data_IF_796927948451
#
_entry.id   IF_796927948451
#
_cell.length_a   1.000
_cell.length_b   1.000
_cell.length_c   1.000
_cell.angle_alpha   90.00
_cell.angle_beta   90.00
_cell.angle_gamma   90.00
#
_symmetry.space_group_name_H-M   'P 1'
#
loop_
_entity.id
_entity.type
_entity.pdbx_description
1 polymer ?
#
# COMPACT_ATOMS: atom_id res chain seq x y z
N UNK A 1 14.73 -5.02 11.08
CA UNK A 1 14.14 -4.06 10.84
C UNK A 1 14.46 -2.92 11.94
N UNK A 2 13.73 -1.63 12.02
CA UNK A 2 13.53 -0.48 12.60
C UNK A 2 12.43 -0.87 13.87
N UNK A 3 11.97 -1.80 13.95
CA UNK A 3 10.46 -2.31 14.64
C UNK A 3 9.22 -2.53 14.04
N UNK A 4 8.24 -2.40 14.79
CA UNK A 4 6.99 -2.90 14.03
C UNK A 4 6.51 -1.63 13.25
N UNK A 5 6.34 -0.33 13.09
CA UNK A 5 6.06 0.42 12.66
C UNK A 5 6.36 1.21 11.63
N UNK A 6 7.98 1.21 11.73
CA UNK A 6 8.93 2.01 10.73
C UNK A 6 10.19 1.00 9.87
N UNK A 7 10.40 1.44 9.08
CA UNK A 7 9.85 2.25 8.40
C UNK A 7 8.25 2.02 7.74
N UNK A 8 7.29 3.40 7.51
CA UNK A 8 6.21 3.03 6.54
C UNK A 8 6.68 2.41 5.18
N UNK A 9 6.05 1.57 4.82
CA UNK A 9 5.48 1.22 3.42
C UNK A 9 4.45 2.46 2.64
N UNK A 10 4.62 3.36 1.49
CA UNK A 10 4.00 4.68 0.96
C UNK A 10 3.38 4.55 -0.37
N UNK A 11 2.50 5.68 -0.51
CA UNK A 11 2.37 6.01 -2.25
C UNK A 11 2.69 7.64 -2.17
N UNK A 12 3.67 7.29 -3.15
CA UNK A 12 3.70 8.83 -3.38
C UNK A 12 3.96 9.11 -4.99
N UNK A 13 4.00 10.73 -4.97
CA UNK A 13 4.24 10.67 -6.67
C UNK A 13 5.12 10.88 -7.14
N UNK A 14 6.22 10.54 -8.27
CA UNK A 14 7.19 10.80 -8.56
C UNK A 14 7.87 11.90 -9.71
N UNK A 15 9.33 12.28 -9.77
CA UNK A 15 9.41 13.24 -10.47
C UNK A 15 11.10 12.39 -10.70
N UNK A 16 11.31 13.62 -12.31
CA UNK A 16 12.57 13.12 -12.73
C UNK A 16 13.70 13.63 -11.42
N UNK A 17 14.73 12.35 -10.98
CA UNK A 17 15.82 13.20 -10.08
C UNK A 17 15.02 12.75 -8.75
N UNK A 18 13.93 12.55 -8.41
CA UNK A 18 13.37 12.40 -6.79
C UNK A 18 14.03 11.46 -6.28
N UNK A 19 14.32 11.60 -4.83
CA UNK A 19 14.80 10.77 -3.67
C UNK A 19 14.09 10.87 -2.67
N UNK A 20 14.32 9.19 -2.09
CA UNK A 20 13.54 9.11 -1.04
C UNK A 20 13.99 8.51 0.10
N UNK A 21 15.12 8.91 0.35
CA UNK A 21 16.44 8.66 1.22
C UNK A 21 16.58 7.54 1.28
N UNK A 22 16.54 6.21 0.96
CA UNK A 22 16.83 4.90 1.36
C UNK A 22 18.62 4.94 0.52
N UNK A 23 19.84 4.40 1.50
CA UNK A 23 19.39 3.67 2.10
C UNK A 23 19.89 4.57 3.40
N UNK A 24 20.16 6.00 3.63
CA UNK A 24 20.45 7.04 4.53
C UNK A 24 19.33 7.25 5.49
N UNK A 25 17.93 7.40 4.71
CA UNK A 25 17.19 7.71 6.07
C UNK A 25 15.89 7.36 5.46
N UNK A 26 14.43 7.34 5.85
CA UNK A 26 13.23 7.13 5.55
C UNK A 26 12.38 7.90 6.09
N UNK A 27 10.78 8.28 5.44
CA UNK A 27 9.98 9.12 5.74
C UNK A 27 10.62 10.27 5.87
N UNK A 28 11.16 10.84 4.49
CA UNK A 28 11.99 12.22 4.41
C UNK A 28 13.29 12.12 5.03
N UNK A 29 13.47 12.53 6.51
CA UNK A 29 14.69 12.83 6.57
C UNK A 29 15.15 12.06 8.10
N UNK A 30 14.07 10.97 8.34
CA UNK A 30 14.71 10.20 9.51
C UNK A 30 15.59 9.41 9.28
N UNK A 31 16.81 9.94 10.04
CA UNK A 31 18.52 8.82 10.08
C UNK A 31 17.93 7.52 10.45
N UNK A 32 18.42 6.68 9.03
CA UNK A 32 19.16 5.49 9.40
C UNK A 32 20.45 5.02 10.07
N UNK A 33 20.56 4.66 10.97
CA UNK A 33 22.02 4.76 12.02
C UNK A 33 22.83 3.44 11.73
N UNK A 34 22.15 2.46 10.92
CA UNK A 34 22.96 1.68 10.75
C UNK A 34 23.68 1.39 9.56
N UNK A 35 23.50 2.35 8.72
CA UNK A 35 24.43 2.84 7.76
C UNK A 35 25.47 3.95 7.97
N UNK A 36 26.57 3.73 7.02
CA UNK A 36 27.35 4.91 7.04
C UNK A 36 26.27 6.21 6.25
N UNK A 37 26.78 7.38 6.82
CA UNK A 37 26.20 8.52 6.71
C UNK A 37 26.40 9.62 5.88
N UNK A 38 25.33 10.18 5.10
CA UNK A 38 25.52 10.84 3.83
C UNK A 38 24.87 12.40 4.04
N UNK A 39 24.94 13.37 4.78
CA UNK A 39 24.16 14.38 5.05
C UNK A 39 23.67 14.96 3.85
N UNK A 40 24.53 14.79 2.75
CA UNK A 40 24.19 15.62 1.56
C UNK A 40 22.90 14.91 0.98
N UNK A 41 22.97 13.85 1.15
CA UNK A 41 21.71 12.79 0.45
C UNK A 41 20.30 12.84 1.62
N UNK A 42 20.78 12.98 2.64
CA UNK A 42 19.94 13.20 3.81
C UNK A 42 19.07 14.63 3.43
N UNK A 43 19.57 15.71 3.35
CA UNK A 43 19.42 17.06 2.88
C UNK A 43 18.36 16.67 1.76
N UNK A 44 18.03 16.22 0.25
CA UNK A 44 17.57 15.82 -0.52
C UNK A 44 16.27 14.96 -0.31
N UNK A 45 16.74 14.29 0.04
CA UNK A 45 15.16 13.36 0.68
C UNK A 45 14.43 13.89 0.82
N UNK A 46 13.12 13.37 0.21
CA UNK A 46 11.60 13.81 -0.24
C UNK A 46 10.81 13.35 0.53
N UNK A 47 9.96 13.71 1.43
CA UNK A 47 8.73 13.11 2.31
C UNK A 47 7.64 12.45 1.07
N UNK A 48 7.52 10.78 1.41
CA UNK A 48 6.43 10.27 0.38
C UNK A 48 5.60 11.21 0.51
N UNK A 49 4.30 11.04 -0.23
CA UNK A 49 3.14 12.02 -0.05
C UNK A 49 1.96 11.17 0.82
N UNK A 50 2.15 9.70 0.79
CA UNK A 50 1.14 9.05 1.95
C UNK A 50 1.42 7.89 2.81
N UNK A 51 1.85 7.72 4.24
CA UNK A 51 2.01 6.48 4.64
C UNK A 51 1.09 5.46 4.61
N UNK A 52 1.35 4.13 4.26
CA UNK A 52 0.26 2.82 3.94
C UNK A 52 0.48 1.97 5.58
N UNK A 53 1.47 2.40 6.41
CA UNK A 53 1.52 1.45 7.57
C UNK A 53 3.14 0.87 7.21
N UNK A 54 3.58 0.09 8.50
CA UNK A 54 4.62 -0.13 8.67
C UNK A 54 4.91 -1.89 8.41
N UNK A 55 5.60 -2.57 7.28
CA UNK A 55 5.85 -3.53 7.02
C UNK A 55 4.17 -3.83 6.20
N UNK A 56 3.38 -3.43 5.62
CA UNK A 56 2.61 -3.99 4.76
C UNK A 56 2.38 -4.46 3.47
N UNK A 57 3.75 -4.86 2.93
CA UNK A 57 4.37 -4.81 2.01
C UNK A 57 3.25 -4.76 0.41
N UNK A 58 3.07 -3.53 0.59
CA UNK A 58 2.07 -2.52 -0.46
C UNK A 58 3.00 -2.82 -1.97
N UNK A 59 2.41 -4.27 -2.49
CA UNK A 59 3.31 -4.40 -4.02
C UNK A 59 2.52 -3.71 -5.15
N UNK A 60 1.01 -4.10 -5.63
CA UNK A 60 0.10 -3.64 -6.67
C UNK A 60 -0.42 -2.67 -6.13
N UNK A 61 -0.97 -1.33 -7.48
CA UNK A 61 -1.70 -0.44 -7.46
C UNK A 61 -2.35 0.15 -8.31
N UNK A 62 -3.58 0.63 -8.35
CA UNK A 62 -4.02 0.96 -9.68
C UNK A 62 -5.61 2.02 -9.51
N UNK A 63 -5.65 3.07 -10.28
CA UNK A 63 -6.71 3.94 -10.61
C UNK A 63 -8.21 3.21 -10.43
N UNK A 64 -8.45 3.60 -9.06
CA UNK A 64 -10.49 3.51 -9.02
C UNK A 64 -11.20 5.03 -9.26
N UNK A 65 -11.62 5.02 -10.25
CA UNK A 65 -12.55 6.25 -11.14
C UNK A 65 -14.16 6.09 -9.91
N UNK A 66 -14.39 7.48 -9.37
CA UNK A 66 -15.56 7.83 -8.44
C UNK A 66 -16.81 6.90 -9.16
N UNK A 67 -17.21 5.96 -7.94
CA UNK A 67 -18.40 5.71 -8.26
C UNK A 67 -18.20 4.41 -9.48
N UNK A 68 -17.02 4.11 -9.49
CA UNK A 68 -16.51 2.64 -10.76
C UNK A 68 -17.21 1.32 -9.46
N UNK A 69 -17.08 1.62 -7.88
CA UNK A 69 -17.07 0.57 -6.90
C UNK A 69 -18.09 0.58 -6.11
N UNK A 70 -19.46 -0.01 -5.56
CA UNK A 70 -20.15 0.74 -4.74
C UNK A 70 -19.41 1.18 -3.27
N UNK A 71 -19.54 2.52 -2.85
CA UNK A 71 -19.48 2.37 -1.69
C UNK A 71 -18.37 3.62 -1.65
N UNK A 72 -17.28 3.78 -3.07
CA UNK A 72 -16.23 4.27 -3.45
C UNK A 72 -16.52 5.36 -3.71
N UNK A 73 -17.20 6.50 -3.52
CA UNK A 73 -18.11 7.78 -4.36
C UNK A 73 -16.55 8.91 -4.57
N UNK A 74 -15.59 8.69 -4.51
CA UNK A 74 -14.53 9.64 -4.82
C UNK A 74 -13.51 8.91 -5.73
N UNK A 75 -12.56 9.86 -6.30
CA UNK A 75 -11.20 9.02 -7.53
C UNK A 75 -10.24 8.37 -5.63
N UNK A 76 -9.57 7.42 -6.43
CA UNK A 76 -8.93 7.08 -5.83
C UNK A 76 -7.62 5.92 -5.94
N UNK A 77 -6.55 5.20 -4.88
CA UNK A 77 -5.84 4.41 -5.53
C UNK A 77 -6.22 3.05 -5.10
N UNK A 78 -6.27 2.21 -5.65
CA UNK A 78 -6.37 0.99 -5.14
C UNK A 78 -5.04 0.21 -4.77
N UNK A 79 -4.62 -0.44 -3.86
CA UNK A 79 -3.52 -0.92 -3.38
C UNK A 79 -3.53 -2.42 -2.70
N UNK A 80 -2.75 -3.48 -3.16
CA UNK A 80 -2.62 -4.71 -2.77
C UNK A 80 -1.78 -4.52 -1.54
N UNK A 81 -1.82 -4.69 -0.32
CA UNK A 81 -1.56 -5.33 0.30
C UNK A 81 -1.00 -6.64 0.97
N UNK A 82 0.36 -7.12 0.44
CA UNK A 82 1.08 -8.61 0.62
C UNK A 82 0.76 -8.73 1.95
N UNK A 83 1.39 -7.85 2.78
CA UNK A 83 1.57 -8.42 4.45
C UNK A 83 2.73 -8.58 5.02
N UNK A 84 2.75 -8.36 6.32
CA UNK A 84 4.22 -8.64 6.87
C UNK A 84 4.36 -9.94 7.16
N UNK A 85 5.81 -10.39 7.93
CA UNK A 85 6.06 -11.18 8.29
C UNK A 85 6.85 -11.72 9.07
N UNK A 86 7.30 -10.74 9.58
CA UNK A 86 8.05 -9.85 10.89
C UNK A 86 8.00 -8.78 11.89
N UNK A 87 6.47 -8.83 11.95
CA UNK A 87 5.62 -8.08 13.05
C UNK A 87 5.01 -8.80 14.51
N UNK A 88 5.58 -8.09 15.12
CA UNK A 88 4.32 -9.03 16.44
C UNK A 88 3.30 -9.28 16.09
N UNK A 89 2.25 -7.73 15.84
CA UNK A 89 1.28 -8.17 15.17
C UNK A 89 0.83 -7.85 14.06
N UNK A 90 0.88 -8.60 12.78
CA UNK A 90 0.51 -8.76 11.51
C UNK A 90 -0.29 -7.65 10.70
N UNK A 91 0.36 -7.02 10.02
CA UNK A 91 0.01 -6.27 9.15
C UNK A 91 -0.61 -6.23 7.52
N UNK A 92 -1.34 -5.90 6.73
CA UNK A 92 -1.58 -5.91 5.67
C UNK A 92 -2.47 -6.76 5.19
N UNK A 93 -2.58 -7.77 4.46
CA UNK A 93 -3.32 -8.82 3.87
C UNK A 93 -4.62 -8.90 3.49
N UNK A 94 -5.02 -7.69 2.67
CA UNK A 94 -5.82 -6.78 2.28
C UNK A 94 -5.47 -5.95 1.05
N UNK A 95 -6.80 -5.65 0.03
CA UNK A 95 -6.70 -4.29 -0.94
C UNK A 95 -7.53 -3.24 0.27
N UNK A 96 -6.53 -2.02 0.24
CA UNK A 96 -6.76 -0.91 0.74
C UNK A 96 -6.91 -0.06 -0.39
N UNK A 97 -7.91 0.64 0.03
CA UNK A 97 -8.27 2.34 -0.95
C UNK A 97 -7.90 3.57 -0.22
N UNK A 98 -6.93 4.45 -1.02
CA UNK A 98 -6.36 5.30 -0.40
C UNK A 98 -7.42 6.72 -1.10
N UNK A 99 -8.14 7.50 -0.26
CA UNK A 99 -9.08 8.55 -1.05
C UNK A 99 -8.21 9.75 -1.81
N UNK A 100 -8.26 10.08 -3.15
CA UNK A 100 -7.79 11.67 -3.56
C UNK A 100 -8.78 12.95 -3.32
N UNK A 101 -8.29 13.79 -3.11
CA UNK A 101 -9.03 14.87 -3.78
C UNK A 101 -7.79 16.03 -4.40
N UNK A 102 -8.01 17.01 -5.38
CA UNK A 102 -7.43 17.99 -5.83
C UNK A 102 -5.75 17.36 -6.31
N UNK A 103 -5.83 15.78 -7.10
CA UNK A 103 -4.49 15.21 -6.86
C UNK A 103 -3.42 14.27 -6.22
N UNK A 104 -4.13 14.43 -4.92
CA UNK A 104 -3.37 13.96 -3.92
C UNK A 104 -4.06 13.28 -2.83
N UNK A 105 -3.43 12.30 -2.23
CA UNK A 105 -4.24 11.54 -1.03
C UNK A 105 -4.87 12.03 -0.07
N UNK A 106 -6.13 11.68 0.10
CA UNK A 106 -6.59 12.71 0.94
C UNK A 106 -7.49 11.90 2.00
N UNK A 107 -7.62 11.75 3.48
CA UNK A 107 -8.14 10.78 4.10
C UNK A 107 -7.85 9.59 4.46
N UNK A 108 -8.14 8.63 5.34
CA UNK A 108 -7.94 7.33 5.50
C UNK A 108 -8.19 6.33 4.93
N UNK A 109 -7.26 5.55 4.79
CA UNK A 109 -7.24 4.38 4.06
C UNK A 109 -8.42 3.74 4.13
N UNK A 110 -9.46 2.98 3.25
CA UNK A 110 -9.93 1.81 3.69
C UNK A 110 -10.63 0.67 2.74
N UNK A 111 -10.71 -0.54 3.37
CA UNK A 111 -10.54 -1.70 2.83
C UNK A 111 -11.80 -1.70 1.90
N UNK A 112 -10.96 -2.49 0.70
CA UNK A 112 -11.82 -2.73 -0.53
C UNK A 112 -11.81 -4.36 -0.01
N UNK A 113 -10.74 -5.03 -0.02
CA UNK A 113 -11.28 -6.85 0.01
C UNK A 113 -9.97 -6.83 1.23
N UNK A 114 -10.61 -7.94 2.34
CA UNK A 114 -10.05 -8.17 3.52
C UNK A 114 -10.28 -10.28 3.69
N UNK A 115 -9.90 -10.45 4.74
CA UNK A 115 -10.23 -11.80 5.68
C UNK A 115 -8.96 -13.06 4.68
N UNK A 116 -7.99 -12.47 3.88
CA UNK A 116 -6.82 -13.22 3.94
C UNK A 116 -5.92 -13.72 5.36
N UNK A 117 -6.55 -13.09 6.76
CA UNK A 117 -5.65 -13.48 7.71
C UNK A 117 -6.53 -13.98 8.48
N UNK A 118 -6.97 -15.04 9.27
CA UNK A 118 -6.80 -15.67 10.64
C UNK A 118 -6.73 -14.25 11.62
N UNK A 119 -8.34 -14.29 12.52
CA UNK A 119 -8.13 -13.50 13.39
C UNK A 119 -7.44 -13.65 14.37
N UNK A 120 -6.65 -15.03 14.74
CA UNK A 120 -5.57 -15.24 15.56
C UNK A 120 -4.13 -15.05 14.96
N UNK A 121 -4.34 -14.43 13.73
CA UNK A 121 -2.72 -14.39 12.71
C UNK A 121 -2.21 -15.68 12.49
N UNK A 122 -3.04 -17.10 12.86
CA UNK A 122 -2.32 -18.01 12.73
C UNK A 122 -2.19 -18.85 11.11
N UNK A 123 -2.97 -18.54 10.34
CA UNK A 123 -2.98 -18.74 9.45
C UNK A 123 -3.25 -17.70 8.22
N UNK A 124 -2.83 -17.65 6.87
CA UNK A 124 -2.38 -16.74 5.72
C UNK A 124 -3.84 -17.59 4.81
N UNK A 125 -4.98 -17.44 4.55
CA UNK A 125 -5.98 -17.96 3.59
C UNK A 125 -5.66 -16.91 2.09
N UNK A 126 -4.87 -16.54 1.87
CA UNK A 126 -4.12 -15.64 1.03
C UNK A 126 -3.47 -14.29 0.74
N UNK A 127 -2.37 -13.38 -0.20
CA UNK A 127 -1.92 -12.59 -0.01
C UNK A 127 -1.89 -11.91 -1.36
N UNK A 128 -2.71 -10.60 -1.08
CA UNK A 128 -2.95 -9.81 -2.10
C UNK A 128 -1.29 -9.53 -3.09
N UNK A 129 -1.85 -8.91 -4.39
CA UNK A 129 -0.03 -8.48 -5.03
C UNK A 129 -0.65 -7.69 -6.34
N UNK A 130 -0.77 -8.34 -7.06
CA UNK A 130 -1.11 -6.82 -8.64
C UNK A 130 -2.37 -6.81 -8.35
N UNK A 131 -3.01 -5.68 -8.53
CA UNK A 131 -4.44 -4.71 -8.68
C UNK A 131 -5.02 -4.45 -9.69
N UNK A 132 -5.35 -4.61 -10.64
CA UNK A 132 -6.06 -3.77 -12.15
C UNK A 132 -7.81 -3.68 -11.76
N UNK A 133 -7.95 -2.74 -12.68
CA UNK A 133 -9.45 -2.63 -13.17
C UNK A 133 -9.22 -3.83 -14.26
N UNK A 134 -10.47 -4.05 -14.22
CA UNK A 134 -10.88 -5.20 -14.49
C UNK A 134 -11.35 -4.59 -16.51
N UNK A 135 -11.55 -5.35 -17.35
CA UNK A 135 -11.77 -5.30 -18.69
C UNK A 135 -13.43 -4.40 -18.75
N UNK A 136 -13.90 -5.10 -17.81
CA UNK A 136 -15.41 -4.19 -17.91
C UNK A 136 -15.88 -3.26 -17.43
N UNK A 137 -15.06 -2.03 -16.75
CA UNK A 137 -14.42 -1.42 -15.48
C UNK A 137 -15.59 -1.31 -14.70
N UNK A 138 -16.11 -1.74 -14.20
CA UNK A 138 -16.55 -2.56 -12.71
C UNK A 138 -16.04 -2.92 -11.99
N UNK A 139 -14.88 -3.72 -11.70
CA UNK A 139 -14.54 -4.28 -11.15
C UNK A 139 -13.00 -4.47 -10.80
N UNK A 140 -12.07 -4.53 -9.73
CA UNK A 140 -11.03 -4.95 -9.76
C UNK A 140 -10.52 -6.75 -9.92
N UNK A 141 -9.55 -6.89 -10.38
CA UNK A 141 -8.39 -8.15 -10.46
C UNK A 141 -7.81 -7.76 -9.95
N UNK A 142 -7.67 -8.54 -8.52
CA UNK A 142 -6.48 -8.94 -7.57
C UNK A 142 -5.91 -10.22 -7.75
N UNK A 143 -4.84 -9.86 -8.13
CA UNK A 143 -3.86 -11.28 -7.89
C UNK A 143 -3.16 -12.26 -6.44
N UNK A 144 -3.54 -12.96 -6.06
CA UNK A 144 -3.55 -13.72 -4.51
C UNK A 144 -2.14 -14.79 -5.21
N UNK A 145 -0.66 -14.47 -4.66
CA UNK A 145 0.32 -15.46 -5.08
C UNK A 145 0.35 -17.04 -4.02
N UNK A 146 -0.20 -16.55 -2.98
CA UNK A 146 -0.76 -17.71 -1.98
C UNK A 146 -1.61 -18.36 -2.10
N UNK A 147 -2.76 -17.96 -2.29
CA UNK A 147 -4.03 -18.61 -3.14
C UNK A 147 -3.80 -19.21 -4.08
N UNK A 148 -3.19 -19.02 -4.79
CA UNK A 148 -2.86 -19.27 -6.69
C UNK A 148 -4.35 -18.80 -7.78
N UNK A 149 -5.22 -17.78 -6.98
CA UNK A 149 -6.08 -17.50 -7.48
C UNK A 149 -6.16 -16.21 -7.62
N UNK A 150 -7.18 -15.28 -8.57
CA UNK A 150 -7.38 -14.06 -9.44
C UNK A 150 -9.03 -13.48 -8.58
N UNK A 151 -8.89 -12.94 -7.90
CA UNK A 151 -10.34 -12.39 -7.37
C UNK A 151 -10.54 -11.36 -8.31
N UNK A 152 -11.87 -11.31 -8.32
CA UNK A 152 -12.74 -10.60 -9.13
C UNK A 152 -13.58 -9.33 -8.25
N UNK A 153 -13.24 -8.02 -7.57
CA UNK A 153 -14.24 -7.64 -6.94
C UNK A 153 -15.01 -6.65 -7.43
N UNK A 154 -16.31 -6.87 -7.09
CA UNK A 154 -17.49 -5.81 -8.11
C UNK A 154 -18.73 -6.09 -7.16
N UNK A 155 -19.33 -4.96 -7.39
CA UNK A 155 -20.77 -4.90 -6.74
C UNK A 155 -21.71 -5.75 -7.01
N UNK A 156 -22.44 -6.13 -5.47
CA UNK A 156 -23.62 -7.06 -6.20
C UNK A 156 -24.43 -7.12 -7.01
N UNK A 157 -24.89 -7.74 -7.83
CA UNK A 157 -26.35 -7.31 -8.41
C UNK A 157 -27.30 -7.54 -7.54
#
# INVERSE_FOLDING_TARGET
GLGDETPPDYLTSVSDGSFYGWPYCYWGKTVDDRVPQDPAMVARALTPDYALGGHTASLGLCWVPAGMLPGFDVDGMAIGQHGSWNRSTLSGYKVVFVPFANGRPAGPPRDILSGFLAPDESVSYGRPVGVVVGPDRKSLLVADDVGDVIWRVAGAR
#
